data_IF_597054508728
#
_entry.id   IF_597054508728
#
_cell.length_a   1.000
_cell.length_b   1.000
_cell.length_c   1.000
_cell.angle_alpha   90.00
_cell.angle_beta   90.00
_cell.angle_gamma   90.00
#
_symmetry.space_group_name_H-M   'P 1'
#
loop_
_entity.id
_entity.type
_entity.pdbx_description
1 polymer ?
#
# COMPACT_ATOMS: atom_id res chain seq x y z
N UNK A 1 -51.51 45.78 35.80
CA UNK A 1 -51.25 44.37 35.11
C UNK A 1 -50.40 43.78 34.80
N UNK A 2 -49.54 43.00 35.02
CA UNK A 2 -48.10 42.20 34.79
C UNK A 2 -47.89 42.41 33.17
N UNK A 3 -46.28 42.77 33.32
CA UNK A 3 -45.40 42.83 32.21
C UNK A 3 -44.81 41.50 32.54
N UNK A 4 -45.47 40.66 31.20
CA UNK A 4 -44.23 39.50 31.21
C UNK A 4 -42.90 39.33 30.51
N UNK A 5 -42.25 39.06 31.51
CA UNK A 5 -40.47 39.29 31.19
C UNK A 5 -40.46 37.66 29.59
N UNK A 6 -40.34 38.48 28.82
CA UNK A 6 -40.04 36.89 27.72
C UNK A 6 -38.79 37.01 28.27
N UNK A 7 -38.25 35.95 28.60
CA UNK A 7 -36.66 34.92 28.24
C UNK A 7 -36.59 34.25 26.84
N UNK A 8 -35.94 34.95 25.69
CA UNK A 8 -35.59 34.14 24.61
C UNK A 8 -34.23 33.42 25.11
N UNK A 9 -34.13 32.40 25.45
CA UNK A 9 -33.19 30.77 25.54
C UNK A 9 -33.12 31.18 24.05
N UNK A 10 -32.39 31.37 23.23
CA UNK A 10 -31.56 31.04 22.24
C UNK A 10 -31.01 30.18 22.07
N UNK A 11 -31.86 28.64 22.11
CA UNK A 11 -30.77 27.41 22.28
C UNK A 11 -29.65 27.09 20.77
N UNK A 12 -28.69 27.84 20.78
CA UNK A 12 -27.92 27.67 19.59
C UNK A 12 -26.79 25.94 20.14
N UNK A 13 -27.66 25.31 19.02
CA UNK A 13 -27.18 24.09 18.58
C UNK A 13 -26.03 24.47 17.75
N UNK A 14 -25.13 24.05 18.53
CA UNK A 14 -23.62 23.69 17.88
C UNK A 14 -23.88 22.17 17.22
N UNK A 15 -24.29 21.84 16.42
CA UNK A 15 -24.12 20.79 14.88
C UNK A 15 -22.42 20.44 15.05
N UNK A 16 -21.64 20.29 15.48
CA UNK A 16 -20.17 20.15 15.66
C UNK A 16 -20.43 19.08 14.03
N UNK A 17 -20.22 19.65 12.81
CA UNK A 17 -20.08 19.08 12.15
C UNK A 17 -18.71 18.70 12.10
N UNK A 18 -18.15 17.03 11.58
CA UNK A 18 -16.78 17.01 11.36
C UNK A 18 -16.66 17.24 10.09
N UNK A 19 -15.65 18.80 10.66
CA UNK A 19 -15.61 19.16 9.03
C UNK A 19 -14.74 18.41 8.34
N UNK A 20 -15.41 18.30 7.35
CA UNK A 20 -14.51 17.08 5.98
C UNK A 20 -13.24 17.70 6.50
N UNK A 21 -12.28 17.18 6.11
CA UNK A 21 -10.90 17.24 5.80
C UNK A 21 -10.66 18.07 4.57
N UNK A 22 -10.42 19.17 4.21
CA UNK A 22 -10.36 20.25 2.74
C UNK A 22 -8.79 19.75 2.28
N UNK A 23 -8.19 19.81 3.02
CA UNK A 23 -6.79 19.48 2.26
C UNK A 23 -6.66 18.79 0.93
N UNK A 24 -5.47 18.89 0.26
CA UNK A 24 -5.17 18.34 -1.06
C UNK A 24 -4.60 16.70 -0.62
N UNK A 25 -5.05 15.70 -1.71
CA UNK A 25 -5.43 14.43 -1.15
C UNK A 25 -3.84 14.23 -0.80
N UNK A 26 -2.96 14.70 -1.59
CA UNK A 26 -1.60 14.21 -0.83
C UNK A 26 -1.43 14.86 -0.25
N UNK A 27 -1.60 15.83 0.65
CA UNK A 27 -1.19 16.12 1.94
C UNK A 27 -1.91 15.41 3.36
N UNK A 28 -3.20 14.99 3.49
CA UNK A 28 -3.97 13.89 3.92
C UNK A 28 -2.94 12.70 3.92
N UNK A 29 -2.62 12.32 2.51
CA UNK A 29 -2.08 11.34 2.56
C UNK A 29 -0.61 11.00 2.66
N UNK A 30 0.02 12.08 2.92
CA UNK A 30 1.24 11.90 3.33
C UNK A 30 1.45 12.13 4.93
N UNK A 31 0.67 12.66 5.41
CA UNK A 31 -0.06 12.49 6.62
C UNK A 31 -0.22 11.05 7.27
N UNK A 32 -1.24 10.39 6.43
CA UNK A 32 -1.33 9.30 6.54
C UNK A 32 -0.22 8.18 6.96
N UNK A 33 0.91 8.35 5.61
CA UNK A 33 1.67 7.72 5.29
C UNK A 33 2.61 8.10 6.05
N UNK A 34 2.68 9.13 6.84
CA UNK A 34 3.75 9.41 8.26
C UNK A 34 3.53 9.20 9.46
N UNK A 35 2.11 8.21 9.87
CA UNK A 35 1.40 7.99 11.17
C UNK A 35 2.59 7.11 11.67
N UNK A 36 3.42 6.40 12.53
CA UNK A 36 4.57 5.64 12.96
C UNK A 36 3.37 4.49 13.85
N UNK A 37 2.63 4.61 14.43
CA UNK A 37 1.52 3.79 15.17
C UNK A 37 0.26 3.54 14.31
N UNK A 38 -0.32 3.94 12.75
CA UNK A 38 -1.24 3.51 12.48
C UNK A 38 -0.66 3.19 11.15
N UNK A 39 -0.80 1.82 10.32
CA UNK A 39 -0.90 1.61 9.27
C UNK A 39 -1.81 2.00 8.30
N UNK A 40 -1.53 2.78 7.12
CA UNK A 40 -2.40 3.47 6.47
C UNK A 40 -3.36 2.28 6.09
N UNK A 41 -4.49 2.00 6.49
CA UNK A 41 -5.31 0.75 6.42
C UNK A 41 -5.97 0.83 4.99
N UNK A 42 -6.72 -0.51 4.29
CA UNK A 42 -6.78 0.17 2.96
C UNK A 42 -8.51 0.89 3.05
N UNK A 43 -9.07 1.06 4.05
CA UNK A 43 -9.90 1.22 4.44
C UNK A 43 -9.42 2.66 4.61
N UNK A 44 -8.40 3.45 5.00
CA UNK A 44 -8.21 4.94 5.84
C UNK A 44 -7.87 5.78 4.63
N UNK A 45 -7.11 4.59 3.63
CA UNK A 45 -6.41 5.54 1.98
C UNK A 45 -7.19 5.54 1.10
N UNK A 46 -9.14 4.72 0.66
CA UNK A 46 -9.76 4.74 0.12
C UNK A 46 -11.00 5.87 0.27
N UNK A 47 -11.03 6.06 1.84
CA UNK A 47 -11.47 7.30 2.68
C UNK A 47 -11.35 8.85 2.00
N UNK A 48 -9.90 8.43 1.81
CA UNK A 48 -9.35 10.25 1.16
C UNK A 48 -10.11 10.60 -0.18
N UNK A 49 -10.50 9.35 -1.37
CA UNK A 49 -11.53 9.84 -2.18
C UNK A 49 -11.16 8.99 -3.05
N UNK A 50 -11.66 9.31 -4.85
CA UNK A 50 -11.43 8.59 -6.04
C UNK A 50 -10.02 8.55 -6.25
N UNK A 51 -9.57 9.85 -6.23
CA UNK A 51 -8.03 10.24 -6.54
C UNK A 51 -6.67 9.57 -5.67
N UNK A 52 -6.90 9.28 -4.99
CA UNK A 52 -6.28 8.74 -4.27
C UNK A 52 -5.09 7.77 -4.42
N UNK A 53 -5.30 6.76 -5.21
CA UNK A 53 -4.49 6.08 -6.04
C UNK A 53 -3.41 6.75 -7.21
N UNK A 54 -3.94 7.85 -8.03
CA UNK A 54 -2.91 8.74 -8.37
C UNK A 54 -1.62 9.33 -7.33
N UNK A 55 -2.45 10.04 -6.48
CA UNK A 55 -1.80 10.22 -5.18
C UNK A 55 -0.73 9.48 -4.98
N UNK A 56 -1.19 8.26 -4.87
CA UNK A 56 0.02 7.29 -4.09
C UNK A 56 0.51 6.92 -4.92
N UNK A 57 0.76 6.98 -6.26
CA UNK A 57 1.56 6.77 -7.40
C UNK A 57 2.48 7.57 -7.55
N UNK A 58 2.16 9.54 -7.59
CA UNK A 58 3.04 10.04 -7.42
C UNK A 58 4.01 10.24 -6.36
N UNK A 59 3.58 10.01 -4.80
CA UNK A 59 4.45 9.95 -4.12
C UNK A 59 5.35 8.71 -4.37
N UNK A 60 5.21 7.65 -4.84
CA UNK A 60 5.68 6.75 -5.08
C UNK A 60 7.07 6.95 -5.96
N UNK A 61 6.60 7.69 -6.51
CA UNK A 61 7.60 8.32 -7.77
C UNK A 61 8.60 9.23 -7.02
N UNK A 62 8.02 10.58 -6.55
CA UNK A 62 8.90 11.27 -6.21
C UNK A 62 9.88 11.40 -5.52
N UNK A 63 11.55 11.75 -5.45
CA UNK A 63 12.60 11.82 -5.29
C UNK A 63 12.83 12.20 -4.00
N UNK A 64 12.10 13.66 -4.25
CA UNK A 64 12.60 14.38 -2.85
C UNK A 64 11.66 14.11 -1.34
N UNK A 65 10.44 12.86 -1.75
CA UNK A 65 10.35 11.81 -0.73
C UNK A 65 10.75 11.30 0.22
N UNK A 66 10.72 11.06 1.75
CA UNK A 66 11.14 10.16 2.56
C UNK A 66 11.16 8.62 1.84
N UNK A 67 12.34 8.06 2.18
CA UNK A 67 12.27 7.06 1.62
C UNK A 67 11.12 5.60 2.31
N UNK A 68 10.71 6.16 3.63
CA UNK A 68 9.67 5.56 4.43
C UNK A 68 8.39 6.05 3.96
N UNK A 69 7.82 7.30 3.17
CA UNK A 69 6.39 7.28 2.57
C UNK A 69 6.49 6.62 1.19
N UNK A 70 7.70 6.66 0.53
CA UNK A 70 7.13 6.44 -0.75
C UNK A 70 7.47 4.63 -0.97
N UNK A 71 8.03 3.72 0.27
CA UNK A 71 7.81 2.53 0.23
C UNK A 71 6.26 1.81 1.02
N UNK A 72 5.79 2.92 1.40
CA UNK A 72 4.56 2.74 1.93
C UNK A 72 2.86 3.11 0.97
N UNK A 73 3.78 3.68 0.48
CA UNK A 73 3.00 4.21 -0.85
C UNK A 73 2.76 3.16 -1.61
N UNK A 74 3.85 2.79 -1.97
CA UNK A 74 3.94 1.47 -3.55
C UNK A 74 3.45 0.31 -2.21
N UNK A 75 3.81 -0.02 -0.89
CA UNK A 75 2.97 -1.27 -0.38
C UNK A 75 0.88 -1.09 -0.31
N UNK A 76 0.29 0.68 -0.33
CA UNK A 76 -0.37 1.11 -0.27
C UNK A 76 -1.38 0.72 -1.70
N UNK A 77 -0.31 1.10 -2.78
CA UNK A 77 -1.03 0.85 -4.23
C UNK A 77 -1.67 -0.98 -4.29
N UNK A 78 -1.20 -1.98 -3.25
CA UNK A 78 -1.76 -2.71 -3.32
C UNK A 78 -3.09 -3.41 -2.71
N UNK A 79 -3.69 -2.17 -2.45
CA UNK A 79 -5.44 -1.88 -2.22
C UNK A 79 -5.95 -1.74 -3.61
N UNK A 80 -5.01 -1.31 -4.87
CA UNK A 80 -6.05 -1.22 -6.06
C UNK A 80 -5.64 -2.28 -6.93
N UNK A 81 -6.63 -3.12 -7.41
CA UNK A 81 -6.51 -4.35 -8.54
C UNK A 81 -7.22 -4.18 -9.91
N UNK A 82 -6.31 -2.76 -10.17
CA UNK A 82 -6.51 -2.08 -11.76
C UNK A 82 -5.15 -2.73 -12.78
N UNK A 83 -5.72 -2.35 -13.98
CA UNK A 83 -4.52 -2.87 -14.62
C UNK A 83 -3.50 -1.66 -14.63
N UNK A 84 -3.29 -0.36 -14.54
CA UNK A 84 -2.81 0.99 -14.46
C UNK A 84 -1.88 0.48 -13.51
N UNK A 85 -2.62 0.46 -12.09
CA UNK A 85 -1.38 0.60 -10.89
C UNK A 85 -0.75 -1.17 -10.88
N UNK A 86 -1.60 -2.50 -11.27
CA UNK A 86 -0.70 -2.80 -11.33
C UNK A 86 0.99 -2.99 -11.98
N UNK A 87 0.45 -2.61 -13.77
CA UNK A 87 1.53 -2.15 -14.32
C UNK A 87 2.28 -1.01 -13.79
N UNK A 88 2.35 -0.40 -13.14
CA UNK A 88 3.25 0.56 -12.07
C UNK A 88 4.01 -0.25 -11.32
N UNK A 89 3.20 -1.06 -10.28
CA UNK A 89 4.13 -1.79 -9.52
C UNK A 89 5.17 -3.16 -10.56
N UNK A 90 4.48 -3.22 -11.35
CA UNK A 90 5.48 -4.20 -11.95
C UNK A 90 7.05 -3.53 -12.30
N UNK A 91 6.67 -2.28 -12.93
CA UNK A 91 7.46 -1.73 -13.35
C UNK A 91 8.39 -1.07 -12.06
N UNK A 92 7.90 -1.12 -11.06
CA UNK A 92 8.62 -0.57 -10.22
C UNK A 92 9.76 -1.57 -9.82
N UNK A 93 9.19 -3.12 -9.88
CA UNK A 93 10.15 -4.32 -9.23
C UNK A 93 11.07 -4.56 -10.26
N UNK A 94 10.93 -4.65 -11.30
CA UNK A 94 11.64 -4.83 -12.48
C UNK A 94 12.73 -3.54 -12.45
N UNK A 95 12.61 -2.61 -12.06
CA UNK A 95 13.48 -1.38 -11.64
C UNK A 95 15.11 -1.27 -11.29
N UNK A 96 16.12 -2.32 -12.14
CA UNK A 96 17.12 -2.32 -11.43
C UNK A 96 18.09 -1.00 -10.50
N UNK A 97 17.89 0.23 -10.85
CA UNK A 97 18.23 1.41 -10.62
C UNK A 97 17.42 1.59 -9.23
N UNK A 98 16.00 1.17 -8.93
CA UNK A 98 15.18 1.75 -7.54
C UNK A 98 15.64 1.08 -6.67
N UNK A 99 15.84 1.75 -5.09
CA UNK A 99 16.39 0.86 -3.96
C UNK A 99 15.18 -0.69 -3.88
N UNK A 100 16.58 -1.18 -3.23
CA UNK A 100 15.30 -2.43 -2.97
C UNK A 100 14.48 -2.42 -1.99
N UNK A 101 14.22 -2.15 -1.18
CA UNK A 101 12.76 -1.57 -0.37
C UNK A 101 12.17 -1.11 -0.73
N UNK A 102 12.04 -0.32 -2.20
CA UNK A 102 10.66 0.12 -2.48
C UNK A 102 10.75 -1.27 -3.77
N UNK A 103 11.58 -1.86 -4.22
CA UNK A 103 10.72 -2.98 -4.95
C UNK A 103 10.36 -4.56 -4.56
N UNK A 104 11.02 -4.59 -3.34
CA UNK A 104 10.05 -5.79 -2.11
C UNK A 104 9.10 -5.24 -2.00
N UNK A 105 8.53 -4.04 -1.85
CA UNK A 105 6.90 -3.65 -1.52
C UNK A 105 6.60 -4.02 -2.52
N UNK A 106 6.95 -3.32 -3.82
CA UNK A 106 5.99 -3.74 -5.20
C UNK A 106 5.79 -5.17 -5.00
N UNK A 107 7.00 -6.14 -5.23
CA UNK A 107 6.23 -7.57 -4.98
C UNK A 107 5.57 -8.13 -3.89
N UNK A 108 5.10 -7.16 -2.47
CA UNK A 108 4.45 -7.82 -1.74
C UNK A 108 3.05 -7.17 -2.31
N UNK A 109 2.71 -5.88 -2.69
CA UNK A 109 1.51 -5.35 -2.85
C UNK A 109 1.10 -6.05 -4.68
N UNK A 110 1.79 -6.70 -5.43
CA UNK A 110 1.69 -7.63 -6.42
C UNK A 110 0.83 -8.33 -6.26
N UNK A 111 1.54 -9.17 -4.59
CA UNK A 111 0.92 -10.58 -4.55
C UNK A 111 -0.75 -10.02 -3.88
N UNK A 112 -0.80 -9.04 -3.02
CA UNK A 112 -1.92 -8.54 -2.50
C UNK A 112 -3.00 -8.58 -3.60
N UNK A 113 -2.87 -7.48 -4.37
CA UNK A 113 -3.57 -7.36 -5.01
C UNK A 113 -4.35 -7.91 -6.45
N UNK A 114 -3.06 -8.99 -7.10
CA UNK A 114 -3.28 -9.47 -7.99
C UNK A 114 -3.41 -11.15 -8.12
N UNK A 115 -2.93 -11.54 -6.89
CA UNK A 115 -2.91 -13.22 -6.37
C UNK A 115 -2.08 -13.64 -7.36
N UNK A 116 -3.23 -14.85 -7.97
CA UNK A 116 -2.72 -15.73 -9.07
C UNK A 116 -2.11 -15.14 -10.09
N UNK A 117 -2.10 -13.60 -10.78
CA UNK A 117 -1.84 -13.09 -11.98
C UNK A 117 -0.74 -12.33 -11.76
N UNK A 118 -0.37 -12.52 -10.72
CA UNK A 118 0.99 -12.16 -10.76
C UNK A 118 2.74 -12.94 -9.98
N UNK A 119 1.84 -14.72 -10.28
CA UNK A 119 2.61 -15.42 -9.55
C UNK A 119 3.88 -15.64 -10.74
N UNK A 120 3.53 -15.86 -11.57
CA UNK A 120 4.68 -16.07 -13.06
C UNK A 120 5.74 -14.46 -12.84
N UNK A 121 5.89 -13.16 -12.56
CA UNK A 121 6.77 -11.99 -12.18
C UNK A 121 7.22 -12.19 -10.67
N UNK A 122 6.58 -12.78 -9.90
CA UNK A 122 7.06 -13.03 -8.46
C UNK A 122 8.33 -14.33 -8.80
N UNK A 123 7.79 -15.14 -9.31
CA UNK A 123 8.66 -16.74 -9.37
C UNK A 123 10.40 -16.43 -10.07
N UNK A 124 9.97 -15.53 -10.86
CA UNK A 124 11.39 -14.44 -11.40
C UNK A 124 12.10 -14.30 -10.43
N UNK A 125 11.97 -14.04 -9.66
CA UNK A 125 12.79 -13.77 -8.09
C UNK A 125 13.14 -14.75 -7.42
N UNK A 126 12.63 -16.07 -7.52
CA UNK A 126 12.77 -17.08 -6.24
C UNK A 126 14.88 -17.62 -6.54
N UNK A 127 15.28 -16.79 -7.72
CA UNK A 127 16.58 -17.78 -7.85
C UNK A 127 17.68 -15.85 -8.01
N UNK A 128 16.80 -14.73 -7.61
CA UNK A 128 17.42 -13.29 -7.47
C UNK A 128 18.75 -13.65 -6.68
N UNK A 129 20.04 -12.57 -6.76
CA UNK A 129 21.03 -13.23 -6.29
C UNK A 129 21.24 -12.52 -5.23
N UNK A 130 20.39 -11.43 -4.93
CA UNK A 130 20.15 -10.76 -3.19
C UNK A 130 19.20 -11.84 -2.58
N UNK A 131 19.95 -12.45 -1.43
CA UNK A 131 19.19 -13.46 -0.20
C UNK A 131 18.07 -13.02 -0.24
N UNK A 132 17.77 -11.77 0.36
CA UNK A 132 16.40 -10.86 0.86
C UNK A 132 15.72 -10.56 -0.25
N UNK A 133 15.54 -10.40 -1.83
CA UNK A 133 15.15 -10.21 -2.67
C UNK A 133 14.24 -11.70 -3.13
N UNK A 134 14.84 -12.63 -2.66
CA UNK A 134 14.71 -14.15 -2.61
C UNK A 134 13.31 -14.64 -1.86
N UNK A 135 13.97 -14.02 -0.32
CA UNK A 135 12.69 -14.10 0.69
C UNK A 135 11.38 -13.59 0.33
N UNK A 136 11.70 -12.53 -0.17
CA UNK A 136 10.14 -11.45 -0.57
C UNK A 136 9.66 -12.70 -1.25
N UNK A 137 10.04 -13.11 -2.57
CA UNK A 137 9.67 -13.51 -3.58
C UNK A 137 8.95 -15.02 -2.87
N UNK A 138 9.75 -15.58 -2.42
CA UNK A 138 9.56 -16.85 -1.25
C UNK A 138 7.87 -16.26 -0.49
N UNK A 139 7.98 -15.57 0.17
CA UNK A 139 6.91 -15.03 1.68
C UNK A 139 5.86 -14.15 0.30
N UNK A 140 5.95 -13.72 -0.64
CA UNK A 140 4.58 -13.11 -1.80
C UNK A 140 4.21 -14.38 -1.72
N UNK A 141 4.93 -15.59 -3.00
CA UNK A 141 4.04 -16.60 -3.50
C UNK A 141 3.60 -17.73 -2.25
N UNK A 142 4.35 -17.55 -0.86
CA UNK A 142 3.07 -18.26 0.12
C UNK A 142 2.11 -17.48 0.71
N UNK A 143 2.32 -16.13 0.70
CA UNK A 143 0.92 -15.34 0.50
C UNK A 143 -0.56 -15.80 -0.66
N UNK A 144 0.38 -15.89 -1.95
CA UNK A 144 -0.95 -15.81 -3.17
C UNK A 144 -1.65 -17.44 -2.40
N UNK A 145 -0.89 -18.69 -2.25
CA UNK A 145 -0.98 -19.78 -1.64
C UNK A 145 -1.71 -20.31 -2.69
N UNK A 146 -1.48 -20.25 -3.96
CA UNK A 146 -2.25 -21.58 -4.99
C UNK A 146 -0.91 -22.04 -5.49
N UNK A 147 -1.61 -23.22 -6.10
CA UNK A 147 -0.88 -24.43 -6.36
C UNK A 147 0.00 -24.22 -7.25
N UNK A 148 -0.14 -23.29 -8.09
CA UNK A 148 1.54 -23.26 -9.32
C UNK A 148 2.07 -22.39 -8.21
N UNK A 149 1.80 -21.36 -7.13
CA UNK A 149 2.99 -20.61 -6.80
C UNK A 149 3.35 -21.41 -5.76
N UNK A 150 2.63 -22.65 -4.81
CA UNK A 150 3.76 -23.52 -3.83
C UNK A 150 4.57 -24.09 -4.60
N UNK A 151 3.70 -24.89 -5.66
CA UNK A 151 4.72 -25.68 -6.65
C UNK A 151 5.85 -25.31 -7.00
N UNK A 152 6.20 -24.14 -7.37
CA UNK A 152 7.25 -23.14 -7.56
C UNK A 152 8.53 -22.69 -6.48
N UNK A 153 7.62 -22.26 -5.50
CA UNK A 153 8.52 -22.03 -4.19
C UNK A 153 8.86 -23.22 -3.48
N UNK A 154 8.11 -24.80 -3.85
CA UNK A 154 9.09 -25.89 -3.48
C UNK A 154 9.86 -26.64 -4.26
N UNK A 155 10.02 -25.74 -5.50
CA UNK A 155 11.03 -26.08 -6.04
C UNK A 155 12.45 -25.51 -6.13
N UNK A 156 11.67 -24.07 -5.78
CA UNK A 156 13.36 -22.82 -5.89
C UNK A 156 13.58 -23.90 -4.08
N UNK A 157 13.23 -24.17 -3.19
CA UNK A 157 13.56 -24.76 -1.48
C UNK A 157 14.49 -26.14 -1.76
N UNK A 158 13.91 -26.82 -2.77
CA UNK A 158 14.88 -27.95 -3.22
C UNK A 158 15.80 -27.90 -4.15
N UNK A 159 15.82 -26.73 -4.63
CA UNK A 159 17.44 -26.14 -5.36
C UNK A 159 18.24 -25.77 -4.36
N UNK A 160 17.81 -25.32 -2.97
CA UNK A 160 18.36 -24.56 -2.19
C UNK A 160 18.52 -22.79 -2.37
N UNK A 161 17.86 -22.44 -3.74
CA UNK A 161 17.67 -21.22 -3.07
C UNK A 161 17.19 -20.28 -2.32
N UNK A 162 15.80 -20.70 -2.04
CA UNK A 162 15.31 -20.39 -0.52
C UNK A 162 15.45 -21.91 -0.05
N UNK A 163 15.88 -21.09 1.74
CA UNK A 163 16.44 -22.14 2.97
C UNK A 163 14.61 -22.40 3.44
N UNK A 164 14.41 -23.54 4.08
CA UNK A 164 12.99 -23.99 4.88
C UNK A 164 13.44 -22.56 5.84
N UNK A 165 12.13 -22.41 5.93
CA UNK A 165 12.01 -21.00 7.06
C UNK A 165 12.56 -21.74 8.38
N UNK A 166 12.94 -21.31 9.38
CA UNK A 166 12.90 -22.00 10.90
C UNK A 166 11.84 -22.05 11.62
#
# INVERSE_FOLDING_TARGET
>A
MRGLTAFIVTLMIMVVSAAADERPVNDRLRTLLSDRHYHASEEAVKELGPDVNAALKEIAGDESEPIFRRVRAVSALGYFDDDETSLFLENIARANGRLVAIRWAALRSLARSKGNDSVELISGYLKDDNRFTRRVAGNSLQTIGSEKALRLLGEARREGYIPDSP
#
